data_IF_483713579845
#
_entry.id   IF_483713579845
#
_cell.length_a   1.000
_cell.length_b   1.000
_cell.length_c   1.000
_cell.angle_alpha   90.00
_cell.angle_beta   90.00
_cell.angle_gamma   90.00
#
_symmetry.space_group_name_H-M   'P 1'
#
loop_
_entity.id
_entity.type
_entity.pdbx_description
1 polymer ?
#
# COMPACT_ATOMS: atom_id res chain seq x y z
N UNK A 1 2.99 16.19 -6.05
CA UNK A 1 3.47 17.36 -5.02
C UNK A 1 4.86 17.03 -3.64
N UNK A 2 5.63 17.54 -3.56
CA UNK A 2 6.73 17.50 -2.81
C UNK A 2 6.07 17.60 -1.31
N UNK A 3 6.50 16.11 -0.43
CA UNK A 3 5.89 15.77 0.66
C UNK A 3 7.00 16.89 1.90
N UNK A 4 8.10 17.33 1.87
CA UNK A 4 8.46 18.54 2.69
C UNK A 4 7.76 19.49 2.61
N UNK A 5 6.37 20.04 1.78
CA UNK A 5 5.86 21.51 1.38
C UNK A 5 4.48 21.43 2.74
N UNK A 6 4.30 19.92 2.40
CA UNK A 6 3.31 19.87 3.80
C UNK A 6 3.27 19.66 5.29
N UNK A 7 4.51 18.82 5.35
CA UNK A 7 5.02 18.94 6.85
C UNK A 7 5.81 20.11 7.88
N UNK A 8 5.80 21.32 6.59
CA UNK A 8 6.43 22.81 6.75
C UNK A 8 5.06 23.78 7.29
N UNK A 9 3.76 23.07 7.01
CA UNK A 9 2.26 23.70 7.14
C UNK A 9 1.95 23.10 8.43
N UNK A 10 2.38 21.54 8.81
CA UNK A 10 1.54 21.18 9.79
C UNK A 10 2.26 21.81 10.85
N UNK A 11 4.05 22.18 11.15
CA UNK A 11 4.52 22.81 12.31
C UNK A 11 3.90 24.10 12.08
N UNK A 12 3.95 25.23 11.52
CA UNK A 12 3.99 26.50 12.00
C UNK A 12 2.50 26.76 12.45
N UNK A 13 1.11 25.79 11.90
CA UNK A 13 -0.28 25.60 12.65
C UNK A 13 0.02 25.59 14.21
N UNK A 14 0.66 24.40 14.34
CA UNK A 14 0.52 24.07 15.18
C UNK A 14 1.36 24.77 16.65
N UNK A 15 2.60 25.88 16.45
CA UNK A 15 2.74 26.54 17.11
C UNK A 15 1.79 28.05 17.67
N UNK A 16 0.99 28.16 16.54
CA UNK A 16 0.25 29.20 16.65
C UNK A 16 -1.05 28.63 17.15
N UNK A 17 -1.42 27.66 17.07
CA UNK A 17 -2.47 27.31 17.87
C UNK A 17 -2.16 27.29 19.56
N UNK A 18 -0.89 26.95 19.70
CA UNK A 18 -0.61 26.84 21.71
C UNK A 18 -0.34 27.85 22.01
N UNK A 19 0.18 28.45 21.43
CA UNK A 19 0.14 30.18 21.69
C UNK A 19 -1.41 31.24 21.93
N UNK A 20 -2.03 30.88 21.03
CA UNK A 20 -3.48 31.39 21.29
C UNK A 20 -4.73 30.74 22.66
N UNK A 21 -3.78 29.43 22.78
CA UNK A 21 -4.76 28.83 24.14
C UNK A 21 -4.20 29.23 24.97
N UNK A 22 -2.93 29.36 25.39
CA UNK A 22 -2.42 30.32 26.61
C UNK A 22 -3.10 31.46 26.78
N UNK A 23 -3.19 32.22 26.05
CA UNK A 23 -3.67 33.89 25.96
C UNK A 23 -5.10 33.54 26.59
N UNK A 24 -6.32 32.75 26.13
CA UNK A 24 -7.11 32.90 26.33
C UNK A 24 -7.78 32.08 27.90
N UNK A 25 -6.88 31.78 28.13
CA UNK A 25 -7.67 31.00 29.98
C UNK A 25 -6.74 32.13 30.67
N UNK A 26 -5.76 32.43 30.28
CA UNK A 26 -5.73 33.23 31.00
C UNK A 26 -6.95 34.72 31.69
N UNK A 27 -7.63 35.14 30.30
CA UNK A 27 -8.57 36.21 30.18
C UNK A 27 -9.73 36.01 31.24
N UNK A 28 -10.04 34.42 30.67
CA UNK A 28 -11.78 34.44 31.87
C UNK A 28 -11.10 33.56 32.80
N UNK A 29 -10.24 33.14 33.38
CA UNK A 29 -9.85 33.35 34.60
C UNK A 29 -9.54 34.68 35.66
N UNK A 30 -9.31 35.84 34.93
CA UNK A 30 -9.65 36.79 35.37
C UNK A 30 -10.32 37.55 35.69
N UNK A 31 -11.78 38.02 34.66
CA UNK A 31 -13.11 38.32 34.56
C UNK A 31 -13.92 37.47 35.22
N UNK A 32 -13.65 36.25 35.51
CA UNK A 32 -14.61 35.33 36.99
C UNK A 32 -14.21 35.58 38.21
N UNK A 33 -12.64 36.09 38.42
CA UNK A 33 -12.44 36.44 40.12
C UNK A 33 -12.40 37.77 40.57
N UNK A 34 -12.55 38.70 39.22
CA UNK A 34 -13.16 40.30 39.79
C UNK A 34 -15.05 40.35 39.86
N UNK A 35 -15.61 39.33 39.36
CA UNK A 35 -17.23 39.32 39.47
C UNK A 35 -17.52 38.32 41.02
N UNK A 36 -16.30 36.95 41.43
CA UNK A 36 -16.60 36.79 42.52
C UNK A 36 -16.37 37.80 43.25
N UNK A 37 -15.63 38.77 43.50
CA UNK A 37 -15.50 39.87 44.71
C UNK A 37 -15.82 40.75 44.72
N UNK A 38 -16.17 41.21 43.84
CA UNK A 38 -17.53 41.98 43.50
C UNK A 38 -19.09 41.99 44.19
N UNK A 39 -19.66 40.40 43.97
CA UNK A 39 -20.86 39.72 44.58
C UNK A 39 -20.16 39.80 46.41
N UNK A 40 -19.37 39.26 46.46
CA UNK A 40 -18.45 39.37 48.34
C UNK A 40 -19.04 40.64 48.79
N UNK A 41 -18.02 41.67 48.23
CA UNK A 41 -18.49 43.09 48.59
C UNK A 41 -19.78 43.59 48.75
N UNK A 42 -20.76 43.12 47.53
CA UNK A 42 -21.97 43.47 47.70
C UNK A 42 -22.49 43.28 48.68
N UNK A 43 -22.41 41.36 49.12
CA UNK A 43 -23.09 40.74 50.11
C UNK A 43 -22.95 41.43 51.30
N UNK A 44 -21.83 41.82 51.72
CA UNK A 44 -21.40 42.50 52.95
C UNK A 44 -21.99 44.06 53.09
N UNK A 45 -21.58 44.72 52.24
CA UNK A 45 -22.33 46.20 52.27
C UNK A 45 -23.98 45.86 52.52
N UNK A 46 -25.01 45.13 52.29
CA UNK A 46 -26.08 44.90 52.43
C UNK A 46 -26.18 44.24 53.44
N UNK A 47 -25.44 43.12 53.88
CA UNK A 47 -25.58 42.75 55.41
C UNK A 47 -25.24 43.92 56.34
N UNK A 48 -24.39 44.65 55.81
CA UNK A 48 -23.91 45.93 57.35
C UNK A 48 -24.94 46.98 57.12
N UNK A 49 -26.01 47.08 56.00
CA UNK A 49 -26.88 48.10 55.80
C UNK A 49 -28.29 47.13 56.59
N UNK A 50 -28.39 46.05 56.98
CA UNK A 50 -29.68 45.46 57.37
C UNK A 50 -29.22 45.25 58.91
N UNK A 51 -27.85 45.12 59.25
CA UNK A 51 -27.49 45.53 60.77
C UNK A 51 -27.63 46.60 61.44
N UNK A 52 -27.42 47.41 60.55
CA UNK A 52 -27.64 49.16 60.90
C UNK A 52 -29.05 49.73 61.26
N UNK A 53 -29.82 49.13 60.13
CA UNK A 53 -31.75 48.78 60.18
C UNK A 53 -32.09 47.94 61.55
N UNK A 54 -31.15 47.71 62.42
CA UNK A 54 -32.06 47.16 63.34
C UNK A 54 -32.82 45.39 63.36
N UNK A 55 -32.64 45.06 61.28
CA UNK A 55 -33.34 44.16 61.07
C UNK A 55 -32.75 42.42 62.04
N UNK A 56 -33.89 41.63 62.14
CA UNK A 56 -33.39 40.59 62.71
C UNK A 56 -32.21 39.40 62.69
N UNK A 57 -31.50 39.71 63.43
CA UNK A 57 -30.03 39.04 63.65
C UNK A 57 -30.01 37.55 62.90
N UNK A 58 -31.03 36.77 62.95
CA UNK A 58 -31.37 35.05 62.51
C UNK A 58 -31.63 35.89 60.58
N UNK A 59 -32.62 36.61 60.86
CA UNK A 59 -32.89 37.04 59.39
C UNK A 59 -31.41 37.72 58.21
N UNK A 60 -30.53 38.35 58.90
CA UNK A 60 -29.71 39.09 58.43
C UNK A 60 -28.24 37.57 58.06
N UNK A 61 -27.96 36.40 59.22
CA UNK A 61 -27.30 35.54 58.83
C UNK A 61 -28.19 34.54 57.95
N UNK A 62 -29.16 33.69 57.91
CA UNK A 62 -29.52 33.36 56.97
C UNK A 62 -29.22 33.86 55.78
N UNK A 63 -29.52 35.35 55.31
CA UNK A 63 -29.15 35.85 53.94
C UNK A 63 -27.70 35.76 53.52
N UNK A 64 -27.18 35.86 54.50
CA UNK A 64 -25.99 35.72 54.37
C UNK A 64 -25.36 34.51 53.74
N UNK A 65 -25.57 33.58 54.63
CA UNK A 65 -25.33 31.89 54.46
C UNK A 65 -26.13 31.79 52.92
N UNK A 66 -27.56 32.40 52.48
CA UNK A 66 -28.00 31.63 51.45
C UNK A 66 -26.94 32.10 49.87
N UNK A 67 -26.75 34.26 50.42
CA UNK A 67 -25.92 34.60 49.52
C UNK A 67 -24.42 34.11 49.10
N UNK A 68 -23.47 33.64 50.04
CA UNK A 68 -22.34 32.43 50.28
C UNK A 68 -22.67 30.82 49.49
N UNK A 69 -23.62 30.61 49.77
CA UNK A 69 -24.06 29.87 48.94
C UNK A 69 -24.31 29.56 47.36
N UNK A 70 -25.00 30.78 47.37
CA UNK A 70 -25.32 31.28 45.52
C UNK A 70 -23.91 31.55 44.88
N UNK A 71 -23.28 32.35 45.91
CA UNK A 71 -21.75 32.44 44.90
C UNK A 71 -20.91 31.34 44.79
N UNK A 72 -20.69 30.33 45.83
CA UNK A 72 -20.35 28.94 45.78
C UNK A 72 -20.59 27.93 44.34
N UNK A 73 -22.42 27.71 44.11
CA UNK A 73 -23.04 27.39 43.56
C UNK A 73 -22.56 28.11 42.39
N UNK A 74 -22.48 29.28 41.91
CA UNK A 74 -21.92 30.19 40.51
C UNK A 74 -20.70 30.13 40.81
N UNK A 75 -19.60 29.61 41.33
CA UNK A 75 -18.32 29.50 41.22
C UNK A 75 -17.73 28.36 40.57
N UNK A 76 -18.84 27.25 41.16
CA UNK A 76 -18.50 25.96 40.42
C UNK A 76 -19.13 25.80 39.20
N UNK A 77 -20.69 26.59 38.42
CA UNK A 77 -20.80 25.84 37.38
C UNK A 77 -19.64 26.80 36.66
N UNK A 78 -19.39 28.33 36.72
CA UNK A 78 -18.24 28.75 35.92
C UNK A 78 -16.93 27.87 35.74
N UNK A 79 -16.83 27.25 37.19
CA UNK A 79 -15.07 26.41 36.82
C UNK A 79 -15.76 25.31 35.44
N UNK A 80 -16.90 24.75 35.21
CA UNK A 80 -17.08 23.42 34.84
C UNK A 80 -17.91 23.73 33.67
N UNK A 81 -18.05 25.00 33.36
CA UNK A 81 -18.45 25.79 31.77
C UNK A 81 -16.82 25.73 31.51
N UNK A 82 -16.08 25.96 32.23
CA UNK A 82 -14.53 26.74 31.67
C UNK A 82 -13.92 25.34 31.03
N UNK A 83 -13.85 24.48 32.06
CA UNK A 83 -13.54 22.79 31.98
C UNK A 83 -13.93 22.62 30.73
N UNK A 84 -15.49 22.36 29.90
CA UNK A 84 -16.04 21.60 29.25
C UNK A 84 -15.70 22.48 27.77
N UNK A 85 -15.46 24.38 27.78
CA UNK A 85 -15.00 24.91 27.02
C UNK A 85 -13.32 24.15 26.03
N UNK A 86 -12.59 23.87 27.30
CA UNK A 86 -11.27 23.49 27.14
C UNK A 86 -11.42 21.76 26.69
N UNK A 87 -12.59 21.20 26.93
CA UNK A 87 -12.04 20.09 26.47
C UNK A 87 -12.75 20.38 25.12
N UNK A 88 -13.96 20.90 24.72
CA UNK A 88 -14.56 21.49 23.29
C UNK A 88 -13.30 21.98 22.23
N UNK A 89 -12.57 23.16 22.59
CA UNK A 89 -11.47 23.20 21.91
C UNK A 89 -10.36 22.48 21.56
N UNK A 90 -9.87 21.63 22.55
CA UNK A 90 -8.88 20.16 22.56
C UNK A 90 -9.61 19.33 21.42
N UNK A 91 -10.82 19.20 21.78
CA UNK A 91 -11.41 17.99 20.55
C UNK A 91 -11.42 18.78 19.12
N UNK A 92 -11.72 20.24 19.41
CA UNK A 92 -11.57 20.65 17.93
C UNK A 92 -10.72 20.70 17.32
N UNK A 93 -9.37 20.91 18.18
CA UNK A 93 -8.05 20.72 17.55
C UNK A 93 -7.62 19.40 17.36
N UNK A 94 -7.95 17.77 17.86
CA UNK A 94 -7.79 16.70 17.28
C UNK A 94 -8.42 16.62 16.22
N UNK A 95 -10.10 17.04 16.13
CA UNK A 95 -10.56 16.74 15.18
C UNK A 95 -10.00 17.46 13.38
N UNK A 96 -9.21 18.65 13.71
CA UNK A 96 -8.54 19.60 12.69
C UNK A 96 -7.13 19.02 12.00
N UNK A 97 -6.62 18.33 12.90
CA UNK A 97 -5.68 17.59 12.72
C UNK A 97 -5.77 15.87 12.44
N UNK A 98 -6.66 14.87 12.61
CA UNK A 98 -7.03 13.82 12.19
C UNK A 98 -7.66 14.21 11.11
N UNK A 99 -8.43 15.17 10.39
CA UNK A 99 -9.54 14.63 9.09
C UNK A 99 -8.19 14.89 7.86
N UNK A 100 -7.90 15.74 8.17
CA UNK A 100 -6.47 16.13 6.95
C UNK A 100 -5.70 14.52 6.85
N UNK A 101 -5.31 14.08 7.89
CA UNK A 101 -4.03 13.32 7.97
C UNK A 101 -4.88 11.60 7.17
N UNK A 102 -6.34 11.84 7.73
CA UNK A 102 -7.08 10.40 7.19
C UNK A 102 -7.60 11.03 5.96
N UNK A 103 -7.69 11.97 5.26
CA UNK A 103 -8.04 12.36 4.13
C UNK A 103 -6.58 11.80 3.14
N UNK A 104 -5.65 12.29 3.49
CA UNK A 104 -4.22 12.20 3.23
C UNK A 104 -4.11 10.49 2.91
N UNK A 105 -4.14 9.57 3.99
CA UNK A 105 -4.09 8.36 3.93
C UNK A 105 -5.06 7.82 3.30
N UNK A 106 -6.45 8.18 3.32
CA UNK A 106 -7.21 8.00 2.22
C UNK A 106 -7.03 7.83 0.89
N UNK A 107 -6.59 9.05 0.67
CA UNK A 107 -5.97 9.11 -0.68
C UNK A 107 -4.36 7.68 -1.16
N UNK A 108 -3.54 8.08 -0.22
CA UNK A 108 -2.54 7.04 -0.33
C UNK A 108 -2.78 5.32 -0.82
N UNK A 109 -3.91 5.18 0.39
CA UNK A 109 -4.60 4.20 -0.06
C UNK A 109 -5.34 3.61 -1.52
N UNK A 110 -6.13 4.65 -1.70
CA UNK A 110 -6.59 4.33 -3.48
C UNK A 110 -5.77 4.16 -4.34
N UNK A 111 -4.65 5.38 -4.35
CA UNK A 111 -3.03 5.05 -5.23
C UNK A 111 -2.95 3.51 -5.49
N UNK A 112 -2.23 3.14 -3.82
CA UNK A 112 -1.61 1.98 -3.74
C UNK A 112 -2.76 0.40 -4.26
N UNK A 113 -3.89 0.98 -4.38
CA UNK A 113 -5.09 -0.52 -4.41
C UNK A 113 -5.22 -0.25 -5.90
N UNK A 114 -4.67 1.05 -6.72
CA UNK A 114 -4.67 1.27 -8.08
C UNK A 114 -3.69 0.30 -8.79
N UNK A 115 -2.39 0.84 -7.96
CA UNK A 115 -0.72 0.37 -8.70
C UNK A 115 -0.57 -1.08 -8.15
N UNK A 116 -1.52 -1.32 -7.17
CA UNK A 116 -1.52 -3.31 -6.90
C UNK A 116 -2.85 -3.70 -8.13
N UNK A 117 -3.51 -3.57 -8.57
CA UNK A 117 -4.76 -4.15 -9.12
C UNK A 117 -4.10 -3.79 -11.08
N UNK A 118 -3.13 -2.88 -11.06
CA UNK A 118 -2.33 -2.66 -12.55
C UNK A 118 -1.23 -3.62 -12.26
N UNK A 119 -0.44 -3.87 -11.49
CA UNK A 119 0.37 -4.92 -11.13
C UNK A 119 -0.12 -6.70 -11.33
N UNK A 120 -1.45 -6.82 -10.84
CA UNK A 120 -1.94 -8.04 -11.29
C UNK A 120 -2.39 -8.37 -12.32
N UNK A 121 -2.96 -7.51 -13.35
CA UNK A 121 -3.27 -7.55 -14.56
C UNK A 121 -2.23 -8.02 -15.69
N UNK A 122 -0.60 -7.15 -15.28
CA UNK A 122 0.50 -7.27 -16.18
C UNK A 122 1.06 -9.34 -15.56
N UNK A 123 0.71 -9.26 -14.26
CA UNK A 123 0.85 -10.74 -13.86
C UNK A 123 0.53 -11.69 -14.39
N UNK A 124 -1.12 -11.43 -15.08
CA UNK A 124 -1.76 -12.39 -15.53
C UNK A 124 -1.47 -12.47 -16.75
N UNK A 125 -0.89 -11.63 -17.30
CA UNK A 125 -0.53 -11.33 -18.77
C UNK A 125 0.50 -11.84 -19.07
N UNK A 126 1.58 -12.09 -18.07
CA UNK A 126 2.86 -12.63 -18.12
C UNK A 126 2.67 -14.12 -18.25
N UNK A 127 1.81 -14.38 -17.48
CA UNK A 127 1.20 -15.92 -16.97
C UNK A 127 0.84 -16.23 -18.44
N UNK A 128 -0.03 -15.98 -18.68
CA UNK A 128 -0.68 -16.26 -20.23
C UNK A 128 0.41 -16.43 -21.43
N UNK A 129 1.24 -15.13 -21.59
CA UNK A 129 2.33 -15.49 -22.44
C UNK A 129 2.83 -16.80 -22.55
N UNK A 130 3.70 -16.64 -21.01
CA UNK A 130 4.78 -17.91 -20.27
C UNK A 130 3.56 -19.19 -20.94
N UNK A 131 2.71 -19.23 -20.81
CA UNK A 131 1.67 -20.38 -21.50
C UNK A 131 1.78 -20.97 -22.61
N UNK A 132 1.83 -19.99 -23.55
CA UNK A 132 1.82 -19.58 -25.16
C UNK A 132 2.84 -20.22 -25.81
N UNK A 133 4.46 -19.56 -24.74
CA UNK A 133 5.88 -20.09 -25.62
C UNK A 133 5.72 -21.68 -24.93
N UNK A 134 5.72 -22.35 -23.52
CA UNK A 134 5.48 -23.42 -23.21
C UNK A 134 4.74 -24.42 -24.48
N UNK A 135 3.91 -23.97 -25.04
CA UNK A 135 3.05 -24.76 -25.87
C UNK A 135 3.65 -24.78 -27.34
N UNK A 136 4.44 -23.24 -27.38
CA UNK A 136 5.32 -23.41 -28.69
C UNK A 136 6.73 -24.07 -28.65
N UNK A 137 7.10 -24.42 -27.61
CA UNK A 137 8.25 -24.94 -27.13
C UNK A 137 8.20 -26.40 -27.72
N UNK A 138 6.94 -27.10 -26.89
CA UNK A 138 6.64 -28.26 -27.10
C UNK A 138 6.41 -28.97 -28.37
N UNK A 139 5.54 -28.14 -29.48
CA UNK A 139 5.42 -27.95 -30.79
C UNK A 139 6.71 -28.19 -31.20
N UNK A 140 7.66 -27.16 -31.12
CA UNK A 140 9.02 -27.83 -32.18
C UNK A 140 10.12 -28.96 -31.50
N UNK A 141 9.57 -29.51 -30.21
CA UNK A 141 10.24 -30.63 -29.60
C UNK A 141 9.76 -31.61 -30.46
N UNK A 142 8.02 -31.71 -30.42
CA UNK A 142 7.65 -32.81 -31.53
C UNK A 142 8.51 -32.63 -32.74
N UNK A 143 8.78 -31.45 -33.37
CA UNK A 143 8.76 -31.45 -35.15
C UNK A 143 10.38 -32.00 -34.85
N UNK A 144 11.38 -31.91 -34.02
CA UNK A 144 12.43 -32.51 -33.58
C UNK A 144 12.87 -33.64 -33.67
N UNK A 145 11.72 -34.36 -32.76
CA UNK A 145 11.49 -35.86 -32.76
C UNK A 145 11.19 -36.34 -34.34
N UNK A 146 10.24 -36.03 -34.70
CA UNK A 146 10.09 -36.39 -36.11
C UNK A 146 10.96 -36.09 -37.03
N UNK A 147 12.03 -35.37 -36.63
CA UNK A 147 13.13 -35.24 -38.30
C UNK A 147 13.85 -36.21 -37.72
N UNK A 148 14.78 -36.51 -36.12
CA UNK A 148 15.40 -37.31 -36.08
C UNK A 148 14.45 -38.63 -36.55
N UNK A 149 13.61 -39.24 -36.18
CA UNK A 149 13.08 -40.36 -37.13
C UNK A 149 13.27 -40.26 -38.50
N UNK A 150 13.03 -39.19 -39.41
CA UNK A 150 13.28 -39.18 -40.74
C UNK A 150 14.73 -39.21 -40.68
N UNK A 151 15.27 -38.88 -40.26
CA UNK A 151 16.96 -39.19 -40.12
C UNK A 151 17.26 -40.43 -39.94
N UNK A 152 16.87 -40.95 -39.15
CA UNK A 152 16.83 -42.48 -38.70
C UNK A 152 16.90 -43.06 -39.93
N UNK A 153 15.84 -43.12 -40.38
CA UNK A 153 14.75 -44.10 -41.46
C UNK A 153 15.93 -43.49 -43.05
N UNK A 154 16.63 -42.28 -43.44
CA UNK A 154 17.50 -42.43 -44.28
C UNK A 154 19.04 -42.89 -44.28
N UNK A 155 19.44 -42.76 -42.88
CA UNK A 155 20.49 -43.43 -42.72
C UNK A 155 20.20 -44.89 -42.91
N UNK A 156 19.32 -45.62 -42.83
CA UNK A 156 19.03 -47.14 -43.03
C UNK A 156 18.67 -47.57 -44.37
N UNK A 157 18.36 -46.61 -45.31
CA UNK A 157 18.26 -46.68 -46.57
C UNK A 157 19.53 -46.33 -47.25
N UNK A 158 20.01 -45.71 -46.75
CA UNK A 158 21.60 -45.35 -47.29
C UNK A 158 22.44 -46.70 -47.20
N UNK A 159 22.46 -47.41 -45.86
CA UNK A 159 23.19 -48.60 -45.72
C UNK A 159 22.74 -49.60 -46.67
N UNK A 160 21.36 -49.75 -46.93
CA UNK A 160 20.79 -51.10 -47.60
C UNK A 160 21.32 -50.39 -49.39
N UNK A 161 21.37 -49.15 -49.81
CA UNK A 161 21.93 -49.26 -50.68
C UNK A 161 23.61 -49.06 -51.34
N UNK A 162 24.26 -48.78 -50.15
CA UNK A 162 25.58 -49.08 -49.65
C UNK A 162 25.76 -50.85 -50.38
N UNK A 163 25.03 -51.18 -49.29
CA UNK A 163 25.13 -53.09 -49.30
C UNK A 163 24.39 -53.22 -50.85
N UNK A 164 23.89 -53.12 -51.55
CA UNK A 164 23.54 -53.51 -52.74
C UNK A 164 24.63 -53.21 -53.98
N UNK A 165 25.39 -51.60 -53.69
CA UNK A 165 26.28 -51.25 -54.27
C UNK A 165 27.73 -51.77 -54.58
N UNK A 166 28.11 -52.94 -53.16
CA UNK A 166 29.30 -53.48 -53.02
C UNK A 166 28.68 -54.98 -53.62
N UNK A 167 27.77 -55.47 -53.65
CA UNK A 167 27.05 -56.83 -54.02
C UNK A 167 27.44 -56.54 -55.81
N UNK A 168 26.81 -55.48 -55.93
CA UNK A 168 26.95 -55.41 -57.28
C UNK A 168 28.32 -55.11 -58.06
N UNK A 169 29.37 -54.60 -57.05
CA UNK A 169 30.85 -54.68 -56.85
C UNK A 169 31.28 -55.69 -57.65
N UNK A 170 30.77 -56.52 -56.55
CA UNK A 170 31.42 -58.12 -56.36
C UNK A 170 30.93 -59.20 -57.60
N UNK A 171 29.95 -58.95 -58.23
CA UNK A 171 29.22 -59.47 -59.46
C UNK A 171 29.97 -59.05 -60.61
N UNK A 172 30.43 -57.85 -60.62
CA UNK A 172 30.94 -57.24 -61.95
C UNK A 172 32.53 -57.76 -61.98
N UNK A 173 32.99 -57.79 -61.04
CA UNK A 173 34.34 -58.01 -60.65
C UNK A 173 34.34 -59.82 -61.09
N UNK A 174 33.81 -60.68 -60.90
CA UNK A 174 33.14 -61.82 -61.09
C UNK A 174 33.14 -61.81 -62.93
N UNK A 175 32.18 -61.11 -63.52
CA UNK A 175 32.08 -61.17 -64.57
C UNK A 175 33.33 -60.72 -65.53
N UNK A 176 33.85 -59.64 -64.82
CA UNK A 176 35.07 -59.62 -65.69
C UNK A 176 36.52 -60.61 -65.27
N UNK A 177 36.46 -61.14 -64.55
CA UNK A 177 37.54 -62.17 -64.12
C UNK A 177 36.36 -63.64 -65.41
N UNK A 178 35.62 -63.89 -65.49
CA UNK A 178 35.10 -64.86 -66.36
C UNK A 178 35.39 -64.70 -68.07
N UNK A 179 35.15 -63.36 -68.32
CA UNK A 179 35.14 -62.72 -69.69
C UNK A 179 37.12 -63.02 -69.72
N UNK A 180 37.42 -62.35 -68.84
CA UNK A 180 39.52 -62.55 -68.64
C UNK A 180 40.04 -63.70 -69.21
N UNK A 181 39.12 -64.72 -68.83
CA UNK A 181 39.06 -66.52 -68.74
C UNK A 181 38.93 -66.94 -70.47
N UNK A 182 37.74 -66.66 -70.40
CA UNK A 182 37.24 -67.10 -72.41
C UNK A 182 38.12 -66.46 -73.03
N UNK A 183 38.96 -65.23 -73.26
CA UNK A 183 39.45 -64.76 -73.67
C UNK A 183 40.92 -65.27 -74.39
N UNK A 184 41.90 -65.42 -73.26
CA UNK A 184 42.51 -66.40 -73.01
C UNK A 184 42.37 -67.87 -73.42
N UNK A 185 41.32 -68.76 -73.33
CA UNK A 185 41.00 -69.87 -74.00
C UNK A 185 40.62 -69.80 -75.53
N UNK A 186 40.10 -68.31 -75.80
CA UNK A 186 39.87 -68.11 -77.42
C UNK A 186 41.07 -67.94 -78.01
N UNK A 187 42.01 -66.85 -77.49
CA UNK A 187 43.94 -66.91 -78.64
C UNK A 187 44.32 -67.94 -78.43
N UNK A 188 44.35 -69.41 -77.54
CA UNK A 188 45.38 -70.02 -77.49
C UNK A 188 44.86 -71.31 -78.45
N UNK A 189 43.69 -70.79 -78.67
CA UNK A 189 43.08 -72.27 -80.10
C UNK A 189 42.97 -71.79 -81.29
N UNK A 190 43.60 -70.67 -81.71
CA UNK A 190 44.20 -70.39 -83.14
C UNK A 190 45.38 -70.88 -83.25
N UNK A 191 46.67 -70.74 -82.48
CA UNK A 191 47.60 -71.81 -82.92
C UNK A 191 47.96 -73.61 -82.96
N UNK A 192 46.45 -74.04 -83.12
CA UNK A 192 46.50 -75.72 -83.93
C UNK A 192 46.02 -76.15 -84.71
#
# INVERSE_FOLDING_TARGET
MDINNLSIRVKESEASADTQIMQNNSELTSGNIDAKEKAARLTRGVVQILQRSGADPNYIQAFAEQQEAVIALTEEAVKEADQTTLASKNMLKYANHVGPELAIAAEQYQFLSEDYRDSKKQMQEIGGQQSEIMNKVAAVEGRLQALEGRLQALEGHMSEIMNKVANLESLVAKVYQTMEKQKKESDGSKDV
#
